data_IF_667992989950
#
_entry.id   IF_667992989950
#
_cell.length_a   1.000
_cell.length_b   1.000
_cell.length_c   1.000
_cell.angle_alpha   90.00
_cell.angle_beta   90.00
_cell.angle_gamma   90.00
#
_symmetry.space_group_name_H-M   'P 1'
#
loop_
_entity.id
_entity.type
_entity.pdbx_description
1 polymer ?
#
# COMPACT_ATOMS: atom_id res chain seq x y z
N UNK A 1 -20.50 -12.11 23.62
CA UNK A 1 -18.94 -11.70 23.06
C UNK A 1 -18.28 -11.07 22.55
N UNK A 2 -17.44 -10.89 23.00
CA UNK A 2 -17.12 -9.72 22.43
C UNK A 2 -16.02 -9.61 21.44
N UNK A 3 -16.16 -9.11 20.34
CA UNK A 3 -15.27 -9.57 18.88
C UNK A 3 -13.73 -9.51 19.15
N UNK A 4 -12.80 -9.75 18.50
CA UNK A 4 -11.29 -9.26 19.07
C UNK A 4 -11.21 -7.80 18.44
N UNK A 5 -10.20 -7.23 18.94
CA UNK A 5 -10.29 -5.57 18.86
C UNK A 5 -9.68 -5.29 17.30
N UNK A 6 -9.02 -5.87 16.52
CA UNK A 6 -9.10 -6.15 15.05
C UNK A 6 -10.00 -6.05 14.19
N UNK A 7 -11.03 -6.44 14.76
CA UNK A 7 -12.22 -6.49 13.87
C UNK A 7 -13.25 -5.82 14.35
N UNK A 8 -13.21 -5.46 15.85
CA UNK A 8 -13.78 -4.24 16.01
C UNK A 8 -13.42 -2.72 15.66
N UNK A 9 -12.19 -2.66 15.22
CA UNK A 9 -11.03 -1.24 14.90
C UNK A 9 -11.37 -1.34 13.44
N UNK A 10 -11.78 -2.45 12.33
CA UNK A 10 -11.39 -2.70 11.37
C UNK A 10 -11.50 -1.46 9.90
N UNK A 11 -12.65 -1.14 10.41
CA UNK A 11 -13.22 0.04 9.79
C UNK A 11 -12.63 1.52 9.90
N UNK A 12 -12.58 1.39 11.22
CA UNK A 12 -11.82 3.00 11.99
C UNK A 12 -10.34 3.06 10.91
N UNK A 13 -9.81 1.89 11.11
CA UNK A 13 -8.45 2.17 10.61
C UNK A 13 -8.08 2.44 9.02
N UNK A 14 -9.28 1.46 8.02
CA UNK A 14 -9.13 1.96 7.42
C UNK A 14 -9.02 3.26 6.54
N UNK A 15 -10.36 3.86 7.37
CA UNK A 15 -10.82 5.01 7.45
C UNK A 15 -10.12 6.24 7.44
N UNK A 16 -8.92 5.84 8.41
CA UNK A 16 -7.73 6.78 8.94
C UNK A 16 -6.80 6.96 7.72
N UNK A 17 -6.61 5.66 7.06
CA UNK A 17 -5.62 5.60 6.18
C UNK A 17 -6.00 6.27 4.71
N UNK A 18 -7.50 6.20 4.59
CA UNK A 18 -8.00 6.85 3.21
C UNK A 18 -7.97 8.61 3.74
N UNK A 19 -8.37 9.18 4.73
CA UNK A 19 -8.19 10.38 5.11
C UNK A 19 -6.95 10.89 5.45
N UNK A 20 -5.88 10.17 5.85
CA UNK A 20 -4.44 10.89 5.80
C UNK A 20 -4.11 10.87 3.90
N UNK A 21 -4.47 9.84 3.56
CA UNK A 21 -4.00 9.61 2.10
C UNK A 21 -4.37 11.04 1.39
N UNK A 22 -6.04 11.38 1.30
CA UNK A 22 -6.79 12.02 0.45
C UNK A 22 -5.67 13.48 1.15
N UNK A 23 -5.55 14.05 2.64
CA UNK A 23 -5.31 15.32 3.16
C UNK A 23 -3.86 15.43 2.17
N UNK A 24 -2.92 14.42 2.47
CA UNK A 24 -1.66 14.59 2.24
C UNK A 24 -1.57 14.76 0.29
N UNK A 25 -2.40 13.71 -0.02
CA UNK A 25 -2.01 13.68 -1.67
C UNK A 25 -3.08 14.83 -2.36
N UNK A 26 -3.49 15.59 -1.71
CA UNK A 26 -4.85 16.42 -2.17
C UNK A 26 -5.84 16.37 -3.13
N UNK A 27 -6.28 14.98 -2.53
CA UNK A 27 -6.72 14.32 -3.72
C UNK A 27 -8.33 14.54 -3.52
N UNK A 28 -9.49 14.42 -4.39
CA UNK A 28 -10.65 15.24 -4.76
C UNK A 28 -11.93 14.41 -3.93
N UNK A 29 -11.30 12.79 -3.94
CA UNK A 29 -12.86 12.02 -3.79
C UNK A 29 -12.31 10.77 -3.28
N UNK A 30 -13.05 10.00 -2.48
CA UNK A 30 -12.60 8.98 -1.67
C UNK A 30 -12.10 7.78 -2.69
N UNK A 31 -12.98 7.77 -3.74
CA UNK A 31 -12.86 6.78 -4.40
C UNK A 31 -11.66 7.05 -5.33
N UNK A 32 -10.91 7.70 -5.55
CA UNK A 32 -9.62 8.47 -6.41
C UNK A 32 -8.89 7.83 -5.18
N UNK A 33 -8.94 8.01 -3.75
CA UNK A 33 -7.48 7.83 -2.75
C UNK A 33 -7.81 6.30 -2.68
N UNK A 34 -9.05 5.78 -3.04
CA UNK A 34 -8.73 4.23 -2.80
C UNK A 34 -8.37 3.41 -3.66
N UNK A 35 -8.69 3.93 -4.91
CA UNK A 35 -8.14 3.70 -6.19
C UNK A 35 -6.14 3.68 -6.07
N UNK A 36 -5.70 4.42 -5.99
CA UNK A 36 -4.74 4.68 -5.61
C UNK A 36 -4.04 4.42 -4.04
N UNK A 37 -4.39 3.76 -3.05
CA UNK A 37 -3.89 3.37 -2.02
C UNK A 37 -3.99 1.50 -2.38
N UNK A 38 -4.68 1.29 -3.12
CA UNK A 38 -5.31 -0.17 -3.60
C UNK A 38 -4.23 -0.48 -4.86
N UNK A 39 -4.09 0.39 -6.18
CA UNK A 39 -3.05 0.17 -6.96
C UNK A 39 -1.31 0.28 -6.30
N UNK A 40 -0.94 1.00 -5.54
CA UNK A 40 0.01 0.99 -4.78
C UNK A 40 0.42 -0.30 -4.17
N UNK A 41 -0.44 -0.76 -3.12
CA UNK A 41 -0.22 -2.22 -2.45
C UNK A 41 -0.23 -3.43 -3.38
N UNK A 42 -0.72 -3.10 -4.60
CA UNK A 42 -1.19 -4.00 -5.45
C UNK A 42 0.61 -4.36 -6.45
N UNK A 43 1.09 -3.01 -7.07
CA UNK A 43 2.13 -3.15 -7.49
C UNK A 43 3.14 -3.64 -6.57
N UNK A 44 3.23 -3.15 -5.08
CA UNK A 44 4.29 -3.64 -4.40
C UNK A 44 4.06 -4.95 -3.96
N UNK A 45 3.06 -5.98 -4.25
CA UNK A 45 2.61 -7.00 -4.10
C UNK A 45 3.74 -7.85 -5.58
N UNK A 46 2.78 -7.31 -6.46
CA UNK A 46 3.86 -8.23 -7.93
C UNK A 46 4.94 -8.23 -8.29
N UNK A 47 5.57 -7.46 -6.76
CA UNK A 47 7.37 -7.38 -6.62
C UNK A 47 7.78 -8.30 -5.71
N UNK A 48 7.33 -8.32 -4.90
CA UNK A 48 7.72 -9.61 -3.42
C UNK A 48 7.53 -11.09 -3.55
N UNK A 49 8.48 -11.71 -3.73
CA UNK A 49 8.59 -13.02 -3.55
C UNK A 49 7.71 -13.10 -2.17
N UNK A 50 6.90 -14.98 -2.32
CA UNK A 50 6.10 -15.34 -1.71
C UNK A 50 6.29 -14.99 -0.20
N UNK A 51 7.46 -15.55 0.44
CA UNK A 51 7.63 -15.29 1.68
C UNK A 51 8.18 -13.61 2.37
N UNK A 52 8.05 -12.68 1.87
CA UNK A 52 8.23 -11.45 1.84
C UNK A 52 6.53 -10.90 1.47
N UNK A 53 5.91 -11.25 0.79
CA UNK A 53 4.04 -11.09 -0.20
C UNK A 53 3.34 -11.25 1.31
N UNK A 54 4.27 -12.28 1.88
CA UNK A 54 3.07 -12.89 2.64
C UNK A 54 3.23 -12.36 4.32
N UNK A 55 4.76 -11.61 4.68
CA UNK A 55 4.73 -11.21 5.69
C UNK A 55 4.71 -9.72 5.77
N UNK A 56 4.75 -8.93 4.50
CA UNK A 56 4.32 -8.01 3.65
C UNK A 56 2.50 -8.11 4.73
N UNK A 57 1.54 -8.82 3.93
CA UNK A 57 0.07 -8.97 4.33
C UNK A 57 -0.27 -8.74 5.53
N UNK A 58 0.60 -9.83 6.59
CA UNK A 58 0.59 -9.79 7.87
C UNK A 58 0.64 -8.92 8.33
N UNK A 59 1.56 -7.67 8.32
CA UNK A 59 1.45 -6.69 9.21
C UNK A 59 0.31 -5.84 8.59
N UNK A 60 -0.39 -5.76 7.63
CA UNK A 60 -1.93 -5.06 7.11
C UNK A 60 -2.53 -5.14 8.40
N UNK A 61 -3.33 -3.67 8.43
CA UNK A 61 -4.62 -4.09 9.34
C UNK A 61 -5.43 -5.25 8.52
N UNK A 62 -6.91 -5.72 9.03
CA UNK A 62 -7.53 -6.39 8.56
C UNK A 62 -8.12 -6.33 6.70
N UNK A 63 -8.56 -5.14 7.01
CA UNK A 63 -9.42 -4.15 5.64
C UNK A 63 -8.18 -4.27 4.54
N UNK A 64 -7.20 -3.69 4.94
CA UNK A 64 -5.99 -3.53 4.04
C UNK A 64 -5.54 -4.49 4.06
N UNK A 65 -5.31 -5.33 4.28
CA UNK A 65 -4.98 -6.76 3.91
C UNK A 65 -5.88 -7.65 3.33
N UNK A 66 -6.91 -7.73 3.48
CA UNK A 66 -8.17 -7.70 2.26
C UNK A 66 -8.04 -7.31 1.06
N UNK A 67 -7.46 -5.77 0.66
CA UNK A 67 -7.38 -5.13 -0.61
C UNK A 67 -6.09 -5.19 -0.82
N UNK A 68 -5.30 -6.05 0.14
CA UNK A 68 -3.61 -5.96 -0.59
C UNK A 68 -3.57 -7.78 -1.58
N UNK A 69 -4.38 -8.28 -0.60
CA UNK A 69 -5.05 -10.16 -1.64
C UNK A 69 -6.08 -10.32 -2.60
N UNK A 70 -6.48 -9.23 -2.55
CA UNK A 70 -7.80 -8.97 -3.82
C UNK A 70 -7.07 -9.24 -5.07
N UNK A 71 -8.22 -10.26 -4.99
CA UNK A 71 -7.96 -10.93 -6.96
C UNK A 71 -6.03 -11.67 -7.27
N UNK A 72 -5.80 -11.74 -6.19
CA UNK A 72 -4.27 -11.93 -6.14
C UNK A 72 -4.19 -13.15 -6.63
N UNK A 73 -3.16 -13.83 -7.79
CA UNK A 73 -3.18 -15.13 -8.34
C UNK A 73 -1.62 -15.14 -8.13
N UNK A 74 -0.65 -16.43 -7.25
CA UNK A 74 1.00 -16.44 -7.43
C UNK A 74 1.84 -15.93 -9.06
N UNK A 75 2.53 -16.06 -9.10
CA UNK A 75 3.23 -15.18 -10.12
C UNK A 75 4.43 -15.02 -9.37
N UNK A 76 5.59 -15.46 -10.68
CA UNK A 76 7.36 -14.76 -10.10
C UNK A 76 6.84 -13.35 -10.25
N UNK A 77 7.65 -12.94 -9.34
CA UNK A 77 8.06 -11.37 -9.07
C UNK A 77 8.53 -10.66 -10.38
N UNK A 78 7.76 -9.29 -10.28
CA UNK A 78 8.20 -8.53 -11.49
C UNK A 78 9.74 -7.85 -11.04
N UNK A 79 10.50 -7.65 -12.14
CA UNK A 79 11.80 -6.69 -11.96
C UNK A 79 10.99 -5.82 -11.57
N UNK A 80 12.18 -4.53 -10.85
CA UNK A 80 11.78 -3.22 -10.45
C UNK A 80 12.98 -2.34 -10.53
N UNK A 81 14.14 -2.17 -11.14
CA UNK A 81 15.07 -1.56 -11.23
C UNK A 81 15.36 -0.03 -10.35
N UNK A 82 14.14 0.75 -10.75
CA UNK A 82 14.27 2.07 -10.39
C UNK A 82 12.68 2.45 -9.96
N UNK A 83 12.20 3.28 -9.39
CA UNK A 83 11.25 4.06 -8.71
C UNK A 83 10.24 4.31 -10.08
N UNK A 84 11.10 5.17 -11.16
CA UNK A 84 9.90 5.26 -12.23
C UNK A 84 9.78 3.98 -12.93
N UNK A 85 10.26 2.88 -12.83
CA UNK A 85 9.46 1.55 -13.20
C UNK A 85 8.26 1.00 -13.02
N UNK A 86 8.75 1.49 -11.53
CA UNK A 86 7.58 0.89 -10.46
C UNK A 86 6.19 1.90 -10.56
N UNK A 87 6.16 2.93 -11.10
CA UNK A 87 5.94 4.33 -10.71
C UNK A 87 4.78 4.34 -12.76
N UNK A 88 5.77 3.70 -13.60
CA UNK A 88 5.06 3.50 -15.12
C UNK A 88 3.77 2.55 -14.79
N UNK A 89 4.38 1.98 -14.15
CA UNK A 89 3.44 0.48 -13.90
C UNK A 89 2.16 0.81 -13.00
N UNK A 90 2.28 1.77 -12.17
CA UNK A 90 1.39 2.16 -11.23
C UNK A 90 0.68 2.38 -12.12
N UNK A 91 0.75 3.81 -12.99
CA UNK A 91 0.13 4.83 -14.01
C UNK A 91 -0.49 3.89 -14.81
N UNK A 92 -0.16 2.93 -15.27
CA UNK A 92 -1.01 2.07 -16.26
C UNK A 92 -1.92 1.08 -15.26
N UNK A 93 -1.70 0.63 -14.36
CA UNK A 93 -2.73 0.13 -13.61
C UNK A 93 -4.10 1.00 -13.34
N UNK A 94 -3.79 2.24 -12.70
CA UNK A 94 -5.04 3.17 -13.13
C UNK A 94 -5.81 3.70 -13.99
N UNK A 95 -5.50 3.79 -15.19
CA UNK A 95 -5.74 4.07 -15.64
C UNK A 95 -6.72 2.86 -16.98
N UNK A 96 -7.98 3.22 -16.93
CA UNK A 96 -8.25 4.57 -17.93
C UNK A 96 -9.48 5.78 -16.62
N UNK A 97 -9.26 5.15 -15.16
CA UNK A 97 -10.61 5.57 -14.22
C UNK A 97 -9.61 6.79 -13.95
N UNK A 98 -8.35 6.72 -13.31
CA UNK A 98 -7.58 7.39 -12.52
C UNK A 98 -6.02 7.73 -13.32
N UNK A 99 -5.70 9.37 -13.10
CA UNK A 99 -4.26 9.70 -13.76
C UNK A 99 -3.86 9.82 -12.75
N UNK A 100 -2.48 9.27 -12.55
CA UNK A 100 -1.28 9.10 -11.51
C UNK A 100 -1.66 10.33 -10.78
N UNK A 101 -1.54 10.63 -9.90
CA UNK A 101 -0.97 11.94 -9.15
C UNK A 101 0.57 11.88 -9.15
N UNK A 102 1.32 12.97 -9.13
CA UNK A 102 2.69 13.36 -8.93
C UNK A 102 2.79 12.25 -6.86
N UNK A 103 3.76 12.34 -7.34
CA UNK A 103 4.15 11.77 -5.90
C UNK A 103 3.32 10.82 -4.71
N UNK A 104 2.28 10.26 -5.86
CA UNK A 104 1.34 9.27 -5.17
C UNK A 104 2.20 8.10 -4.37
N UNK A 105 3.07 7.40 -4.85
CA UNK A 105 3.71 6.20 -4.07
C UNK A 105 4.09 6.47 -2.60
N UNK A 106 5.30 7.57 -2.77
CA UNK A 106 5.62 8.50 -1.28
C UNK A 106 4.88 8.79 -0.68
N UNK A 107 3.69 9.10 -0.75
CA UNK A 107 2.30 9.79 -0.39
C UNK A 107 1.69 8.80 0.54
N UNK A 108 1.54 7.47 -0.27
CA UNK A 108 0.59 6.06 0.42
C UNK A 108 1.89 5.48 1.08
N UNK A 109 3.14 5.34 0.86
CA UNK A 109 4.38 4.93 1.83
C UNK A 109 4.06 5.09 3.40
N UNK A 110 3.84 7.02 2.84
CA UNK A 110 4.50 7.72 4.22
C UNK A 110 3.12 7.49 5.51
N UNK A 111 2.25 7.20 4.70
CA UNK A 111 0.93 7.02 5.04
C UNK A 111 0.99 5.42 5.93
N UNK A 112 1.39 4.39 5.11
CA UNK A 112 1.80 3.59 5.79
C UNK A 112 2.30 3.63 6.96
N UNK A 113 3.50 4.18 7.08
CA UNK A 113 4.14 4.29 8.48
C UNK A 113 3.91 4.60 9.39
N UNK A 114 2.99 6.43 8.97
CA UNK A 114 2.69 6.99 9.89
C UNK A 114 1.66 6.40 10.68
N UNK A 115 0.75 5.56 10.19
CA UNK A 115 -0.71 4.96 10.23
C UNK A 115 -0.45 3.95 11.31
N UNK A 116 0.56 3.11 10.48
CA UNK A 116 0.93 1.54 11.51
C UNK A 116 1.70 2.03 12.31
N UNK A 117 1.17 0.75 13.22
CA UNK A 117 2.03 0.39 14.55
C UNK A 117 3.05 0.33 14.51
N UNK A 118 4.11 0.90 15.21
CA UNK A 118 5.68 0.78 14.92
C UNK A 118 6.02 -0.69 14.91
N UNK A 119 5.98 -1.22 15.27
CA UNK A 119 5.88 -2.96 15.10
C UNK A 119 6.06 -2.91 13.41
N UNK A 120 4.76 -3.04 13.11
CA UNK A 120 4.05 -3.19 11.71
C UNK A 120 4.60 -2.69 10.53
N UNK A 121 5.03 -1.23 10.82
CA UNK A 121 5.57 -0.44 10.28
C UNK A 121 7.10 -0.55 9.85
N UNK A 122 8.26 -1.37 11.01
CA UNK A 122 9.00 -1.43 10.96
C UNK A 122 9.14 -2.87 10.00
N UNK A 123 8.30 -3.84 10.33
CA UNK A 123 8.16 -5.58 9.39
C UNK A 123 8.11 -5.06 7.93
N UNK A 124 6.89 -3.75 7.78
CA UNK A 124 6.43 -3.54 6.30
C UNK A 124 8.10 -3.08 5.51
N UNK A 125 8.49 -2.20 6.55
CA UNK A 125 9.81 -1.44 5.62
C UNK A 125 11.31 -2.65 5.25
N UNK A 126 11.04 -3.39 6.16
CA UNK A 126 11.99 -4.38 5.81
C UNK A 126 12.14 -5.44 4.53
N UNK A 127 10.60 -5.25 3.82
CA UNK A 127 10.43 -6.44 3.16
C UNK A 127 10.55 -5.78 1.66
N UNK A 128 9.82 -4.13 1.44
CA UNK A 128 9.78 -3.43 0.30
C UNK A 128 10.83 -3.67 -0.77
N UNK A 129 10.56 -3.66 -1.84
CA UNK A 129 11.51 -3.63 -3.37
C UNK A 129 12.55 -2.69 -2.80
N UNK A 130 13.80 -3.01 -3.56
CA UNK A 130 14.75 -1.81 -3.26
C UNK A 130 14.25 -0.23 -3.68
N UNK A 131 13.72 -0.19 -4.56
CA UNK A 131 13.30 1.73 -4.86
C UNK A 131 12.73 2.21 -3.95
N UNK A 132 11.83 0.79 -3.18
CA UNK A 132 10.41 1.55 -2.53
C UNK A 132 11.48 1.83 -1.21
N UNK A 133 12.23 1.03 -0.46
CA UNK A 133 13.15 0.65 0.64
C UNK A 133 13.85 2.22 0.64
N UNK A 134 13.96 2.74 -0.18
CA UNK A 134 15.32 3.89 -0.60
C UNK A 134 14.09 4.78 0.00
N UNK A 135 12.94 5.06 -0.64
CA UNK A 135 12.32 5.73 -0.35
C UNK A 135 11.16 6.51 1.07
N UNK A 136 11.15 4.70 1.34
CA UNK A 136 10.88 4.53 2.91
C UNK A 136 11.89 5.13 3.59
N UNK A 137 12.89 5.20 3.56
CA UNK A 137 13.96 4.95 4.73
C UNK A 137 14.40 7.16 5.23
N UNK A 138 13.31 7.46 4.15
CA UNK A 138 13.56 9.62 4.09
C UNK A 138 12.59 9.82 4.92
N UNK A 139 11.83 9.08 5.52
CA UNK A 139 10.51 9.62 6.19
C UNK A 139 11.13 9.56 7.58
#
# INVERSE_FOLDING_TARGET
MTNPRDVKYANESIARWQSALKERAMLETNNITFACLRGVLHEIRARLPLKDLARFGNHLPAVQRGVFYQDWTPSDPVDTPDLASFERALADRLLPHVHMPEGITADVLFVIRTESEPFDAAAIGEVLPPPLKALWARF
#
